data_IF_508622561875
#
_entry.id   IF_508622561875
#
_cell.length_a   1.000
_cell.length_b   1.000
_cell.length_c   1.000
_cell.angle_alpha   90.00
_cell.angle_beta   90.00
_cell.angle_gamma   90.00
#
_symmetry.space_group_name_H-M   'P 1'
#
loop_
_entity.id
_entity.type
_entity.pdbx_description
1 polymer ?
#
# COMPACT_ATOMS: atom_id res chain seq x y z
N UNK A 1 6.20 70.30 -16.26
CA UNK A 1 5.08 71.38 -16.43
C UNK A 1 3.75 70.19 -15.94
N UNK A 2 2.34 69.99 -15.62
CA UNK A 2 1.57 69.32 -15.22
C UNK A 2 0.37 69.23 -16.55
N UNK A 3 -0.69 68.94 -16.50
CA UNK A 3 -1.75 68.19 -14.90
C UNK A 3 -1.48 66.82 -15.47
N UNK A 4 -2.83 66.31 -15.30
CA UNK A 4 -3.82 65.61 -14.76
C UNK A 4 -4.52 64.41 -14.10
N UNK A 5 -5.51 64.11 -13.39
CA UNK A 5 -6.67 64.66 -12.59
C UNK A 5 -7.70 64.46 -13.27
N UNK A 6 -9.02 64.22 -12.70
CA UNK A 6 -9.57 63.90 -11.00
C UNK A 6 -11.18 63.86 -11.66
N UNK A 7 -11.40 62.53 -10.88
CA UNK A 7 -13.11 62.25 -10.21
C UNK A 7 -14.25 62.64 -11.51
N UNK A 8 -15.52 62.21 -11.33
CA UNK A 8 -16.02 61.34 -9.89
C UNK A 8 -17.29 61.95 -9.79
N UNK A 9 -18.34 61.09 -9.17
CA UNK A 9 -20.12 60.95 -8.87
C UNK A 9 -20.31 60.31 -10.07
N UNK A 10 -21.80 59.52 -10.29
CA UNK A 10 -22.79 58.83 -8.78
C UNK A 10 -23.76 59.63 -9.27
N UNK A 11 -24.79 58.50 -9.26
CA UNK A 11 -26.35 59.61 -9.22
C UNK A 11 -27.20 59.65 -9.93
N UNK A 12 -28.46 59.70 -10.24
CA UNK A 12 -29.41 58.61 -9.77
C UNK A 12 -30.78 59.31 -10.16
N UNK A 13 -32.00 58.49 -10.23
CA UNK A 13 -33.27 58.66 -10.39
C UNK A 13 -34.09 58.42 -11.31
N UNK A 14 -35.34 57.64 -11.58
CA UNK A 14 -36.04 57.65 -12.20
C UNK A 14 -37.00 58.39 -12.79
N UNK A 15 -37.58 58.19 -14.20
CA UNK A 15 -39.30 58.95 -14.47
C UNK A 15 -39.80 57.86 -15.40
N UNK A 16 -41.20 57.61 -15.04
CA UNK A 16 -42.17 56.96 -15.12
C UNK A 16 -42.89 57.28 -16.64
N UNK A 17 -43.38 56.90 -17.38
CA UNK A 17 -44.47 56.91 -18.09
C UNK A 17 -44.86 55.71 -19.52
N UNK A 18 -45.69 55.35 -19.71
CA UNK A 18 -46.40 54.55 -21.10
C UNK A 18 -47.16 55.40 -21.54
N UNK A 19 -47.83 55.04 -23.42
CA UNK A 19 -48.77 54.92 -23.67
C UNK A 19 -48.52 54.06 -25.09
N UNK A 20 -49.21 52.98 -24.85
CA UNK A 20 -49.75 52.45 -26.22
C UNK A 20 -49.45 52.67 -27.78
N UNK A 21 -49.47 51.59 -28.72
CA UNK A 21 -48.84 51.49 -29.88
C UNK A 21 -50.17 51.40 -31.15
N UNK A 22 -49.67 51.75 -32.19
CA UNK A 22 -50.22 50.69 -33.41
C UNK A 22 -49.62 50.94 -34.34
N UNK A 23 -49.36 50.15 -35.35
CA UNK A 23 -48.48 50.23 -36.60
C UNK A 23 -48.17 48.76 -37.48
N UNK A 24 -48.76 48.73 -38.78
CA UNK A 24 -49.44 47.61 -39.43
C UNK A 24 -47.94 47.23 -40.13
N UNK A 25 -48.67 45.90 -40.75
CA UNK A 25 -47.13 45.00 -40.69
C UNK A 25 -46.98 44.81 -42.38
N UNK A 26 -45.44 44.71 -42.57
CA UNK A 26 -45.26 44.39 -43.80
C UNK A 26 -43.65 42.90 -44.06
N UNK A 27 -44.06 42.30 -45.19
CA UNK A 27 -42.97 40.79 -44.82
C UNK A 27 -41.60 41.01 -44.61
N UNK A 28 -40.46 40.60 -44.22
CA UNK A 28 -39.07 40.74 -44.76
C UNK A 28 -38.23 39.11 -44.47
N UNK A 29 -37.46 38.90 -45.11
CA UNK A 29 -36.73 37.86 -45.19
C UNK A 29 -36.45 37.46 -43.33
N UNK A 30 -36.35 36.51 -43.22
CA UNK A 30 -35.79 35.37 -42.38
C UNK A 30 -34.31 35.33 -42.15
N UNK A 31 -34.05 36.09 -40.79
CA UNK A 31 -32.51 35.91 -40.48
C UNK A 31 -32.43 34.82 -40.44
N UNK A 32 -31.05 34.58 -40.30
CA UNK A 32 -30.30 32.92 -39.90
C UNK A 32 -30.20 33.08 -38.18
N UNK A 33 -31.25 31.43 -37.59
CA UNK A 33 -31.54 31.43 -36.38
C UNK A 33 -30.08 31.33 -36.02
N UNK A 34 -29.84 31.89 -34.68
CA UNK A 34 -28.37 31.24 -34.51
C UNK A 34 -28.88 29.69 -33.74
N UNK A 35 -27.33 29.08 -34.08
CA UNK A 35 -27.30 27.46 -33.84
C UNK A 35 -27.96 27.49 -32.26
N UNK A 36 -29.18 26.12 -32.28
CA UNK A 36 -29.27 25.82 -30.82
C UNK A 36 -27.68 25.11 -30.22
N UNK A 37 -27.95 25.42 -28.94
CA UNK A 37 -26.34 24.97 -28.39
C UNK A 37 -26.68 23.74 -28.57
N UNK A 38 -25.61 22.94 -29.51
CA UNK A 38 -25.40 21.52 -29.42
C UNK A 38 -25.35 20.82 -27.84
N UNK A 39 -26.76 20.06 -27.96
CA UNK A 39 -26.19 19.51 -26.25
C UNK A 39 -25.13 18.19 -26.43
N UNK A 40 -24.10 18.65 -25.52
CA UNK A 40 -22.74 17.80 -25.48
C UNK A 40 -23.80 16.32 -24.75
N UNK A 41 -24.02 15.28 -25.67
CA UNK A 41 -23.96 14.20 -25.16
C UNK A 41 -22.35 13.84 -24.50
N UNK A 42 -23.02 13.52 -23.12
CA UNK A 42 -22.31 13.47 -21.90
C UNK A 42 -21.56 11.85 -22.14
N UNK A 43 -20.45 11.98 -22.49
CA UNK A 43 -19.94 10.57 -22.50
C UNK A 43 -20.42 9.78 -21.21
N UNK A 44 -21.35 8.79 -22.11
CA UNK A 44 -21.63 7.47 -21.34
C UNK A 44 -20.57 7.05 -20.42
N UNK A 45 -20.12 6.76 -19.23
CA UNK A 45 -19.53 5.69 -18.42
C UNK A 45 -17.99 5.33 -18.78
N UNK A 46 -16.95 5.42 -19.18
CA UNK A 46 -16.18 4.44 -19.58
C UNK A 46 -16.27 3.30 -18.99
N UNK A 47 -16.49 2.43 -19.03
CA UNK A 47 -16.36 0.88 -18.71
C UNK A 47 -14.90 0.59 -18.07
N UNK A 48 -14.95 0.31 -17.27
CA UNK A 48 -13.31 0.37 -16.61
C UNK A 48 -12.71 -1.17 -16.80
N UNK A 49 -13.72 -2.26 -16.53
CA UNK A 49 -13.74 -3.60 -16.39
C UNK A 49 -15.34 -4.34 -16.24
N UNK A 50 -14.79 -5.64 -16.42
CA UNK A 50 -15.81 -7.04 -15.78
C UNK A 50 -14.92 -7.82 -14.64
N UNK A 51 -15.70 -7.69 -13.85
CA UNK A 51 -15.12 -8.73 -12.22
C UNK A 51 -16.05 -9.96 -12.38
N UNK A 52 -15.52 -11.29 -12.92
CA UNK A 52 -16.30 -12.68 -12.05
C UNK A 52 -15.75 -12.70 -10.69
N UNK A 53 -16.84 -12.34 -9.76
CA UNK A 53 -16.44 -12.70 -8.05
C UNK A 53 -16.26 -14.38 -7.73
N UNK A 54 -16.24 -14.55 -6.51
CA UNK A 54 -15.54 -15.47 -5.78
C UNK A 54 -17.24 -16.45 -6.25
N UNK A 55 -18.30 -15.97 -6.02
CA UNK A 55 -19.65 -17.15 -6.59
C UNK A 55 -20.15 -17.44 -7.77
N UNK A 56 -19.10 -16.55 -9.19
CA UNK A 56 -19.41 -16.93 -10.31
C UNK A 56 -20.42 -15.38 -10.82
N UNK A 57 -20.90 -14.87 -10.28
CA UNK A 57 -21.60 -13.63 -10.54
C UNK A 57 -20.86 -12.47 -11.07
N UNK A 58 -20.92 -11.88 -12.04
CA UNK A 58 -20.30 -10.69 -13.29
C UNK A 58 -20.43 -9.45 -12.78
N UNK A 59 -19.68 -8.61 -12.19
CA UNK A 59 -19.56 -7.09 -12.05
C UNK A 59 -19.39 -6.55 -13.29
N UNK A 60 -20.16 -5.82 -13.98
CA UNK A 60 -19.34 -4.58 -14.97
C UNK A 60 -19.54 -3.20 -14.05
N UNK A 61 -17.97 -2.58 -13.84
CA UNK A 61 -17.73 -1.19 -13.46
C UNK A 61 -17.39 -0.35 -14.35
N UNK A 62 -17.76 1.17 -14.31
CA UNK A 62 -18.08 2.18 -14.94
C UNK A 62 -17.01 2.99 -14.01
N UNK A 63 -16.27 4.04 -14.32
CA UNK A 63 -15.64 4.71 -13.53
C UNK A 63 -16.22 6.31 -14.08
N UNK A 64 -16.64 7.28 -12.84
CA UNK A 64 -16.82 8.64 -13.32
C UNK A 64 -16.13 9.64 -11.92
N UNK A 65 -15.30 10.63 -12.58
CA UNK A 65 -14.51 11.27 -12.59
C UNK A 65 -13.22 10.88 -11.10
N UNK A 66 -13.17 9.11 -11.33
CA UNK A 66 -12.31 9.01 -10.63
C UNK A 66 -12.60 7.90 -9.42
N UNK A 67 -14.05 8.05 -9.29
CA UNK A 67 -15.20 6.52 -8.71
C UNK A 67 -15.58 5.66 -9.15
N UNK A 68 -15.19 4.75 -8.97
CA UNK A 68 -15.92 3.54 -9.39
C UNK A 68 -17.50 3.41 -9.34
N UNK A 69 -18.57 2.52 -10.48
CA UNK A 69 -20.00 2.54 -10.05
C UNK A 69 -20.10 1.59 -10.87
N UNK A 70 -21.02 0.64 -10.02
CA UNK A 70 -21.58 -0.88 -10.88
C UNK A 70 -22.95 0.09 -11.75
N UNK A 71 -22.46 -1.03 -13.01
CA UNK A 71 -23.54 -0.32 -14.07
C UNK A 71 -24.59 -1.61 -13.71
N UNK A 72 -23.91 -3.12 -13.93
CA UNK A 72 -24.57 -4.66 -14.00
C UNK A 72 -24.08 -5.33 -13.20
N UNK A 73 -25.00 -6.20 -12.24
CA UNK A 73 -24.27 -7.16 -11.74
C UNK A 73 -25.43 -8.77 -12.70
N UNK A 74 -24.70 -9.21 -13.50
CA UNK A 74 -25.37 -10.43 -13.71
C UNK A 74 -24.72 -12.37 -13.05
N UNK A 75 -25.85 -12.95 -12.97
CA UNK A 75 -25.13 -14.55 -12.02
C UNK A 75 -25.05 -15.10 -13.14
N UNK A 76 -24.60 -16.63 -12.59
CA UNK A 76 -23.85 -16.94 -13.71
C UNK A 76 -24.66 -18.31 -14.94
N UNK A 77 -25.87 -17.31 -14.90
CA UNK A 77 -27.01 -17.98 -15.79
C UNK A 77 -27.44 -16.31 -16.66
N UNK A 78 -26.81 -15.62 -16.47
CA UNK A 78 -26.74 -14.59 -17.40
C UNK A 78 -28.10 -13.55 -16.32
N UNK A 79 -28.63 -14.16 -15.79
CA UNK A 79 -30.13 -13.14 -15.67
C UNK A 79 -29.32 -12.06 -14.23
N UNK A 80 -30.03 -11.06 -14.22
CA UNK A 80 -29.90 -9.53 -13.34
C UNK A 80 -29.87 -10.47 -11.57
N UNK A 81 -28.49 -10.46 -11.41
CA UNK A 81 -27.90 -10.77 -9.84
C UNK A 81 -28.75 -10.27 -9.04
N UNK A 82 -29.02 -10.56 -7.78
CA UNK A 82 -29.69 -10.12 -6.66
C UNK A 82 -27.87 -10.05 -6.25
N UNK A 83 -27.75 -8.56 -5.65
CA UNK A 83 -27.00 -7.98 -4.86
C UNK A 83 -26.89 -6.95 -4.51
N UNK A 84 -25.95 -6.54 -3.24
CA UNK A 84 -25.93 -5.59 -2.37
C UNK A 84 -24.57 -4.35 -2.74
N UNK A 85 -24.88 -3.46 -3.32
CA UNK A 85 -23.64 -2.85 -3.85
C UNK A 85 -23.32 -1.69 -2.72
N UNK A 86 -22.32 -1.43 -2.32
CA UNK A 86 -22.25 -0.77 -1.11
C UNK A 86 -20.43 0.58 -1.72
N UNK A 87 -20.36 1.49 -1.33
CA UNK A 87 -19.21 2.65 -1.41
C UNK A 87 -18.74 2.76 -0.29
N UNK A 88 -17.47 2.87 0.29
CA UNK A 88 -16.87 3.12 1.69
C UNK A 88 -15.80 4.02 0.97
N UNK A 89 -15.82 5.22 1.38
CA UNK A 89 -14.80 6.24 0.95
C UNK A 89 -14.74 6.06 -0.77
N UNK A 90 -13.70 5.77 -1.43
CA UNK A 90 -13.64 5.57 -2.79
C UNK A 90 -13.59 4.15 -3.30
N UNK A 91 -13.69 3.05 -2.52
CA UNK A 91 -13.53 1.39 -2.54
C UNK A 91 -15.21 1.31 -2.92
N UNK A 92 -15.52 0.18 -3.92
CA UNK A 92 -17.19 0.04 -4.38
C UNK A 92 -16.77 -1.50 -4.03
N UNK A 93 -17.90 -2.31 -2.61
CA UNK A 93 -18.04 -3.45 -2.90
C UNK A 93 -19.52 -4.21 -3.67
N UNK A 94 -19.51 -5.24 -4.00
CA UNK A 94 -20.28 -5.77 -4.72
C UNK A 94 -20.46 -7.05 -3.56
N UNK A 95 -21.45 -7.20 -2.74
CA UNK A 95 -21.71 -8.32 -2.37
C UNK A 95 -22.68 -9.32 -2.65
N UNK A 96 -23.13 -9.96 -3.56
CA UNK A 96 -24.11 -11.35 -3.72
C UNK A 96 -24.89 -12.05 -2.98
N UNK A 97 -26.51 -12.07 -2.96
CA UNK A 97 -27.12 -12.03 -1.88
C UNK A 97 -26.97 -13.72 -1.15
N UNK A 98 -26.01 -14.18 -2.31
CA UNK A 98 -25.68 -15.96 -1.83
C UNK A 98 -24.64 -15.60 -0.76
N UNK A 99 -23.96 -14.79 -0.99
CA UNK A 99 -22.64 -14.89 -0.31
C UNK A 99 -22.94 -13.70 1.36
N UNK A 100 -24.06 -13.10 1.18
CA UNK A 100 -24.07 -12.54 2.63
C UNK A 100 -24.07 -13.15 3.88
N UNK A 101 -24.85 -14.24 3.72
CA UNK A 101 -24.66 -15.17 5.03
C UNK A 101 -23.33 -15.94 5.38
N UNK A 102 -22.32 -15.88 4.37
CA UNK A 102 -20.83 -16.56 4.40
C UNK A 102 -19.97 -15.72 5.04
N UNK A 103 -20.50 -14.02 4.70
CA UNK A 103 -19.67 -12.75 4.64
C UNK A 103 -19.66 -12.83 6.56
N UNK A 104 -21.45 -12.75 6.76
CA UNK A 104 -21.84 -12.21 7.99
C UNK A 104 -21.01 -13.13 9.00
N UNK A 105 -21.04 -14.22 9.08
CA UNK A 105 -20.78 -15.58 9.61
C UNK A 105 -18.95 -14.98 9.47
N UNK A 106 -17.76 -14.12 9.16
CA UNK A 106 -16.42 -13.88 8.59
C UNK A 106 -16.04 -15.09 7.84
N UNK A 107 -16.56 -15.95 7.51
CA UNK A 107 -16.10 -17.22 6.59
C UNK A 107 -15.86 -17.42 5.29
N UNK A 108 -16.32 -15.51 4.61
CA UNK A 108 -15.57 -15.07 3.65
C UNK A 108 -14.77 -13.89 3.69
N UNK A 109 -14.16 -13.45 3.19
CA UNK A 109 -12.96 -12.09 3.12
C UNK A 109 -13.84 -11.15 2.62
N UNK A 110 -14.14 -10.14 3.16
CA UNK A 110 -14.57 -8.75 2.03
C UNK A 110 -13.67 -8.38 0.76
N UNK A 111 -12.78 -8.43 1.14
CA UNK A 111 -11.65 -8.00 -0.32
C UNK A 111 -12.26 -8.71 -1.34
N UNK A 112 -12.49 -10.13 -1.52
CA UNK A 112 -13.08 -10.62 -2.60
C UNK A 112 -14.13 -10.21 -2.80
N UNK A 113 -14.74 -9.29 -2.76
CA UNK A 113 -15.86 -8.50 -3.10
C UNK A 113 -15.88 -7.08 -3.51
N UNK A 114 -14.38 -6.79 -3.13
CA UNK A 114 -14.16 -5.10 -3.59
C UNK A 114 -13.90 -4.91 -4.75
N UNK A 115 -14.47 -4.31 -5.92
CA UNK A 115 -14.75 -4.20 -7.02
C UNK A 115 -13.53 -3.21 -7.49
N UNK A 116 -13.04 -2.09 -6.86
CA UNK A 116 -11.80 -1.35 -6.99
C UNK A 116 -11.10 -1.77 -6.91
N UNK A 117 -10.65 -2.62 -5.43
CA UNK A 117 -9.51 -3.68 -5.06
C UNK A 117 -8.88 -4.06 -6.59
N UNK A 118 -9.62 -5.33 -6.78
CA UNK A 118 -10.09 -6.55 -7.95
C UNK A 118 -9.61 -5.50 -9.71
N UNK A 119 -9.72 -4.61 -9.50
CA UNK A 119 -9.73 -4.19 -10.85
C UNK A 119 -8.07 -3.46 -10.87
N UNK A 120 -7.79 -3.09 -9.60
CA UNK A 120 -6.58 -2.10 -9.16
C UNK A 120 -5.35 -3.18 -9.36
N UNK A 121 -5.60 -4.53 -8.95
CA UNK A 121 -4.76 -5.52 -9.18
C UNK A 121 -4.50 -6.36 -10.40
N UNK A 122 -5.69 -6.07 -10.98
CA UNK A 122 -6.40 -6.73 -12.37
C UNK A 122 -6.78 -8.30 -12.46
N UNK A 123 -7.30 -8.34 -11.74
CA UNK A 123 -8.07 -9.72 -11.21
C UNK A 123 -9.53 -9.19 -11.99
N UNK A 124 -9.59 -8.92 -13.32
CA UNK A 124 -10.61 -8.29 -13.99
C UNK A 124 -10.50 -9.86 -15.49
N UNK A 125 -12.01 -9.98 -15.64
CA UNK A 125 -12.07 -10.66 -17.21
C UNK A 125 -11.12 -10.52 -18.23
N UNK A 126 -10.49 -9.49 -18.60
CA UNK A 126 -9.76 -9.08 -19.35
C UNK A 126 -7.83 -9.18 -19.27
N UNK A 127 -8.28 -9.22 -18.04
CA UNK A 127 -6.37 -9.11 -17.14
C UNK A 127 -6.16 -10.44 -16.81
N UNK A 128 -6.94 -11.17 -16.36
CA UNK A 128 -7.13 -13.11 -15.25
C UNK A 128 -7.69 -13.86 -15.99
N UNK A 129 -7.43 -14.92 -15.81
CA UNK A 129 -7.98 -16.79 -16.30
C UNK A 129 -8.99 -16.73 -14.75
N UNK A 130 -8.40 -16.17 -13.82
CA UNK A 130 -8.12 -17.12 -12.41
C UNK A 130 -8.42 -15.57 -10.75
N UNK A 131 -9.13 -16.05 -10.05
CA UNK A 131 -8.93 -15.74 -8.95
C UNK A 131 -7.82 -16.79 -8.23
N UNK A 132 -6.98 -15.53 -7.34
CA UNK A 132 -6.09 -16.40 -6.31
C UNK A 132 -6.27 -16.15 -4.81
N UNK A 133 -6.65 -17.36 -4.04
CA UNK A 133 -7.37 -17.67 -2.70
C UNK A 133 -6.45 -18.37 -2.01
N UNK A 134 -6.34 -17.15 -0.59
CA UNK A 134 -6.14 -18.23 0.61
C UNK A 134 -7.07 -19.19 1.08
N UNK A 135 -7.02 -20.23 1.37
CA UNK A 135 -7.82 -21.15 2.44
C UNK A 135 -7.24 -21.51 3.39
N UNK A 136 -8.24 -21.33 4.90
CA UNK A 136 -7.94 -21.85 5.83
C UNK A 136 -8.72 -22.82 6.66
N UNK A 137 -8.59 -24.00 7.05
CA UNK A 137 -9.09 -25.40 7.54
C UNK A 137 -9.27 -25.31 9.10
N UNK A 138 -10.41 -25.89 9.36
CA UNK A 138 -10.73 -25.55 10.98
C UNK A 138 -9.67 -26.28 12.19
N UNK A 139 -9.15 -27.93 11.68
CA UNK A 139 -8.36 -28.38 12.15
C UNK A 139 -7.16 -29.28 11.33
N UNK A 140 -6.11 -28.93 11.91
CA UNK A 140 -4.75 -30.13 10.96
C UNK A 140 -5.55 -31.00 10.10
N UNK A 141 -6.42 -31.41 11.04
CA UNK A 141 -7.57 -33.13 10.50
C UNK A 141 -7.98 -33.00 9.47
N UNK A 142 -8.69 -31.65 9.98
CA UNK A 142 -9.97 -30.82 8.58
C UNK A 142 -8.79 -30.91 7.31
N UNK A 143 -7.59 -29.83 7.41
CA UNK A 143 -6.62 -29.68 6.50
C UNK A 143 -6.32 -30.99 5.59
N UNK A 144 -5.99 -32.23 6.70
CA UNK A 144 -5.77 -33.26 5.94
C UNK A 144 -6.52 -34.58 5.47
N UNK A 145 -8.07 -34.25 5.76
CA UNK A 145 -8.75 -34.42 4.57
C UNK A 145 -9.50 -33.96 3.68
N UNK A 146 -9.20 -32.50 3.57
CA UNK A 146 -9.30 -31.62 2.58
C UNK A 146 -8.46 -31.51 1.45
N UNK A 147 -7.90 -32.57 1.52
CA UNK A 147 -6.50 -32.95 -0.03
C UNK A 147 -7.21 -32.91 -1.45
N UNK A 148 -8.73 -32.79 -1.48
CA UNK A 148 -9.43 -32.51 -2.80
C UNK A 148 -9.89 -30.77 -2.55
N UNK A 149 -9.06 -30.14 -3.48
CA UNK A 149 -9.06 -28.89 -3.60
C UNK A 149 -10.83 -28.71 -4.36
N UNK A 150 -11.22 -27.71 -3.78
CA UNK A 150 -12.73 -27.48 -4.20
C UNK A 150 -12.71 -27.45 -5.79
N UNK A 151 -13.71 -27.55 -6.79
CA UNK A 151 -13.87 -27.77 -8.24
C UNK A 151 -13.66 -26.32 -8.79
N UNK A 152 -13.04 -26.02 -9.83
CA UNK A 152 -12.62 -25.04 -10.70
C UNK A 152 -11.40 -24.72 -10.17
N UNK A 153 -11.01 -24.77 -8.80
CA UNK A 153 -9.71 -24.21 -8.40
C UNK A 153 -8.37 -25.67 -8.33
N UNK A 154 -7.29 -24.49 -8.70
CA UNK A 154 -5.99 -25.78 -8.44
C UNK A 154 -4.83 -25.46 -7.32
N UNK A 155 -4.78 -26.15 -6.53
CA UNK A 155 -3.78 -25.67 -5.22
C UNK A 155 -2.31 -25.12 -5.92
N UNK A 156 -1.85 -24.14 -5.22
CA UNK A 156 -0.50 -23.61 -5.99
C UNK A 156 0.40 -24.06 -4.54
N UNK A 157 0.09 -23.82 -3.37
CA UNK A 157 1.12 -23.54 -2.42
C UNK A 157 0.25 -24.24 -0.84
N UNK A 158 1.18 -24.96 0.27
CA UNK A 158 1.48 -25.10 1.42
C UNK A 158 1.71 -24.51 2.57
N UNK A 159 0.32 -23.71 3.37
CA UNK A 159 0.48 -22.39 4.01
C UNK A 159 0.26 -23.57 5.63
N UNK A 160 1.54 -24.23 6.33
CA UNK A 160 0.97 -24.89 7.11
C UNK A 160 0.78 -24.38 8.70
N UNK A 161 1.65 -23.15 8.55
CA UNK A 161 1.72 -22.11 9.50
C UNK A 161 0.30 -21.66 10.26
N UNK A 162 -0.21 -21.30 9.30
CA UNK A 162 -1.74 -20.96 8.88
C UNK A 162 -3.05 -22.14 9.00
N UNK A 163 -2.58 -23.08 9.07
CA UNK A 163 -2.92 -24.67 8.55
C UNK A 163 -3.93 -24.06 7.66
N UNK A 164 -3.69 -23.85 6.46
CA UNK A 164 -4.22 -23.28 4.95
C UNK A 164 -3.38 -23.95 3.54
N UNK A 165 -4.35 -23.76 2.53
CA UNK A 165 -2.91 -23.70 1.69
C UNK A 165 -3.45 -22.09 0.53
N UNK A 166 -2.72 -22.03 0.04
CA UNK A 166 -3.16 -21.24 -1.92
C UNK A 166 -3.78 -22.03 -2.52
N UNK A 167 -4.64 -21.57 -3.37
CA UNK A 167 -5.12 -21.82 -4.49
C UNK A 167 -6.04 -21.01 -5.84
N UNK A 168 -5.72 -21.54 -7.34
CA UNK A 168 -5.72 -20.51 -7.92
C UNK A 168 -7.47 -20.72 -8.66
N UNK A 169 -8.18 -20.62 -8.20
CA UNK A 169 -9.77 -20.59 -9.08
C UNK A 169 -10.38 -19.97 -10.01
N UNK A 170 -10.29 -20.73 -11.58
CA UNK A 170 -10.98 -20.44 -12.45
C UNK A 170 -12.08 -19.60 -12.53
N UNK A 171 -12.04 -18.35 -13.24
CA UNK A 171 -13.04 -17.49 -13.41
C UNK A 171 -14.21 -17.92 -14.04
N UNK A 172 -13.77 -19.41 -15.48
CA UNK A 172 -14.35 -19.65 -15.73
C UNK A 172 -15.25 -21.08 -15.39
N UNK A 173 -14.95 -21.40 -13.95
CA UNK A 173 -15.54 -22.38 -13.27
C UNK A 173 -16.00 -21.95 -11.98
N UNK A 174 -16.07 -20.57 -11.83
CA UNK A 174 -15.96 -19.86 -10.37
C UNK A 174 -17.52 -20.17 -9.89
N UNK A 175 -18.74 -20.63 -10.60
CA UNK A 175 -20.12 -21.58 -10.36
C UNK A 175 -19.41 -22.87 -9.59
N UNK A 176 -18.98 -23.67 -10.09
CA UNK A 176 -18.59 -24.58 -9.86
C UNK A 176 -17.85 -24.85 -8.49
N UNK A 177 -16.77 -23.86 -8.41
CA UNK A 177 -16.22 -23.36 -7.20
C UNK A 177 -17.16 -23.08 -6.10
N UNK A 178 -17.85 -21.98 -6.35
CA UNK A 178 -18.57 -21.89 -5.45
C UNK A 178 -19.99 -22.66 -5.19
N UNK A 179 -20.36 -23.69 -5.93
CA UNK A 179 -21.41 -25.04 -5.33
C UNK A 179 -20.73 -25.95 -4.42
N UNK A 180 -19.38 -26.03 -4.86
CA UNK A 180 -18.41 -26.70 -4.27
C UNK A 180 -17.71 -26.38 -2.82
N UNK A 181 -17.80 -25.07 -2.58
CA UNK A 181 -17.06 -24.52 -1.36
C UNK A 181 -17.87 -24.29 -0.14
N UNK A 182 -19.93 -23.98 -1.05
CA UNK A 182 -20.63 -23.96 -0.25
C UNK A 182 -21.79 -25.35 0.21
N UNK A 183 -21.35 -26.18 -0.84
CA UNK A 183 -21.88 -27.40 -0.99
C UNK A 183 -23.05 -27.57 -1.38
N UNK A 184 -23.54 -26.71 -2.11
CA UNK A 184 -25.03 -25.89 -2.78
C UNK A 184 -25.83 -27.29 -3.60
N UNK A 185 -24.33 -27.99 -4.42
CA UNK A 185 -25.01 -28.88 -5.65
C UNK A 185 -24.72 -30.37 -4.68
N UNK A 186 -25.20 -30.50 -3.47
CA UNK A 186 -25.16 -31.54 -2.85
C UNK A 186 -27.09 -31.83 -2.45
N UNK A 187 -27.75 -30.75 -2.42
CA UNK A 187 -28.83 -30.51 -1.87
C UNK A 187 -30.27 -31.22 -3.34
N UNK A 188 -30.16 -32.44 -3.86
CA UNK A 188 -30.90 -32.79 -4.52
C UNK A 188 -31.59 -34.83 -3.85
N UNK A 189 -31.59 -34.47 -2.34
CA UNK A 189 -31.97 -35.62 -2.12
C UNK A 189 -32.22 -35.37 -0.31
N UNK A 190 -33.02 -35.50 0.18
CA UNK A 190 -33.00 -35.37 1.80
C UNK A 190 -33.73 -33.68 2.33
N UNK A 191 -34.83 -33.89 2.87
CA UNK A 191 -34.57 -32.50 3.62
C UNK A 191 -33.83 -32.42 4.79
N UNK A 192 -32.95 -31.67 5.05
CA UNK A 192 -32.35 -30.99 6.58
C UNK A 192 -33.41 -29.72 6.92
N UNK A 193 -33.93 -30.14 8.43
CA UNK A 193 -33.88 -28.57 8.85
C UNK A 193 -33.24 -27.80 8.76
N UNK A 194 -33.86 -26.40 9.10
CA UNK A 194 -32.90 -25.31 8.93
C UNK A 194 -32.58 -25.13 10.55
N UNK A 195 -30.99 -25.46 10.51
CA UNK A 195 -30.24 -25.43 12.01
C UNK A 195 -30.09 -24.34 12.07
N UNK A 196 -30.50 -23.46 13.04
CA UNK A 196 -29.79 -22.42 13.57
C UNK A 196 -28.56 -21.79 13.44
N UNK A 197 -27.57 -22.29 12.86
CA UNK A 197 -26.08 -21.91 13.25
C UNK A 197 -25.58 -20.91 11.89
N UNK A 198 -24.74 -20.29 11.94
CA UNK A 198 -23.88 -19.54 11.38
C UNK A 198 -23.30 -20.05 9.68
N UNK A 199 -23.75 -19.63 8.88
CA UNK A 199 -23.60 -20.32 7.35
C UNK A 199 -22.31 -20.58 7.58
N UNK A 200 -21.79 -21.96 7.59
CA UNK A 200 -20.27 -22.72 7.12
C UNK A 200 -20.15 -23.17 5.79
N UNK A 201 -18.70 -23.00 5.39
CA UNK A 201 -18.49 -23.71 4.45
C UNK A 201 -18.29 -24.70 4.15
N UNK A 202 -18.25 -25.90 3.35
CA UNK A 202 -17.96 -27.27 2.59
C UNK A 202 -16.60 -27.73 3.13
N UNK A 203 -16.38 -29.03 2.94
CA UNK A 203 -14.95 -29.79 3.34
C UNK A 203 -14.14 -29.27 4.71
N UNK A 204 -14.45 -28.51 5.41
CA UNK A 204 -14.03 -28.20 6.52
C UNK A 204 -13.14 -27.32 6.76
N UNK A 205 -13.32 -26.36 5.29
CA UNK A 205 -12.76 -24.90 5.21
C UNK A 205 -13.28 -23.80 6.44
N UNK A 206 -12.67 -22.99 7.06
CA UNK A 206 -13.11 -22.39 8.12
C UNK A 206 -13.08 -20.75 7.27
N UNK A 207 -12.26 -20.12 6.88
CA UNK A 207 -12.63 -18.58 5.96
C UNK A 207 -11.89 -19.17 4.89
N UNK A 208 -12.23 -18.30 3.47
CA UNK A 208 -11.66 -17.78 2.17
C UNK A 208 -11.36 -16.41 2.50
N UNK A 209 -10.03 -16.37 2.05
CA UNK A 209 -9.13 -15.01 1.95
C UNK A 209 -9.13 -14.60 0.46
N UNK A 210 -9.03 -13.16 -0.04
CA UNK A 210 -7.75 -13.17 -1.28
C UNK A 210 -6.70 -13.03 -0.83
N UNK A 211 -5.99 -13.64 -1.81
CA UNK A 211 -4.18 -13.61 -2.13
C UNK A 211 -4.00 -12.55 -2.72
N UNK A 212 -3.81 -11.33 -2.19
CA UNK A 212 -3.58 -9.84 -2.61
C UNK A 212 -2.49 -9.87 -2.87
N UNK A 213 -2.07 -8.74 -4.12
CA UNK A 213 -0.80 -8.67 -4.16
C UNK A 213 -0.05 -7.21 -3.37
N UNK A 214 0.64 -7.30 -2.54
CA UNK A 214 1.87 -6.46 -2.66
C UNK A 214 2.82 -5.72 -3.25
N UNK A 215 3.21 -4.78 -3.35
CA UNK A 215 3.82 -3.82 -4.64
C UNK A 215 5.32 -2.80 -3.07
N UNK A 216 6.23 -3.18 -3.96
CA UNK A 216 7.23 -2.41 -3.65
C UNK A 216 7.08 -0.73 -3.65
N UNK A 217 7.44 -0.04 -2.35
CA UNK A 217 6.62 1.47 -2.82
C UNK A 217 7.99 2.71 -2.57
N UNK A 218 9.16 2.21 -2.70
CA UNK A 218 10.51 2.74 -2.25
C UNK A 218 10.07 4.40 -3.60
N UNK A 219 9.78 4.28 -4.56
CA UNK A 219 9.41 5.18 -5.67
C UNK A 219 8.08 6.15 -5.03
N UNK A 220 7.24 5.73 -4.03
CA UNK A 220 5.84 6.20 -4.14
C UNK A 220 6.55 6.90 -2.25
N UNK A 221 6.94 6.61 -1.37
CA UNK A 221 7.57 6.92 -0.38
C UNK A 221 9.09 7.96 -0.87
N UNK A 222 9.98 8.03 -1.59
CA UNK A 222 10.75 9.18 -2.25
C UNK A 222 9.75 10.38 -2.59
N UNK A 223 8.97 9.92 -3.55
CA UNK A 223 8.11 11.06 -3.75
C UNK A 223 7.36 11.60 -2.35
N UNK A 224 6.85 11.05 -1.93
CA UNK A 224 6.11 11.60 -0.73
C UNK A 224 6.62 12.42 0.40
N UNK A 225 8.29 12.35 0.47
CA UNK A 225 9.07 13.01 0.96
C UNK A 225 9.86 13.95 0.18
N UNK A 226 9.39 14.10 -0.92
CA UNK A 226 10.13 15.35 -2.22
C UNK A 226 11.40 15.26 -2.16
N UNK A 227 11.67 14.39 -2.85
CA UNK A 227 13.46 13.64 -2.81
C UNK A 227 13.23 14.14 -4.28
N UNK A 228 12.71 13.62 -5.18
CA UNK A 228 12.45 14.13 -7.18
C UNK A 228 12.75 15.51 -6.99
N UNK A 229 12.07 16.05 -5.81
CA UNK A 229 12.41 17.92 -6.26
C UNK A 229 13.74 18.34 -5.92
N UNK A 230 14.62 17.17 -4.86
CA UNK A 230 15.90 17.58 -4.54
C UNK A 230 16.71 17.25 -5.40
N UNK A 231 16.43 16.12 -6.40
CA UNK A 231 17.29 15.17 -7.20
C UNK A 231 17.28 16.43 -8.70
N UNK A 232 16.00 16.58 -8.77
CA UNK A 232 16.31 17.87 -9.62
C UNK A 232 16.66 19.39 -9.48
N UNK A 233 17.25 19.27 -8.46
CA UNK A 233 18.02 20.86 -7.98
C UNK A 233 19.85 20.25 -9.03
N UNK A 234 19.33 18.55 -8.63
CA UNK A 234 21.18 18.16 -8.60
C UNK A 234 21.45 17.51 -7.18
N UNK A 235 21.30 17.99 -6.17
CA UNK A 235 21.14 17.41 -4.69
C UNK A 235 20.96 15.94 -4.64
N UNK A 236 22.14 14.80 -4.54
CA UNK A 236 22.49 13.75 -4.44
C UNK A 236 22.75 12.72 -3.76
N UNK A 237 23.60 14.02 -1.97
CA UNK A 237 24.21 13.35 -1.28
C UNK A 237 25.89 13.43 -1.90
N UNK A 238 26.03 12.99 -2.96
CA UNK A 238 27.35 13.12 -3.34
C UNK A 238 28.44 13.74 -3.00
N UNK A 239 29.11 13.15 -2.35
CA UNK A 239 30.66 13.18 -1.03
C UNK A 239 29.62 13.76 0.03
N UNK A 240 28.75 13.10 0.47
CA UNK A 240 28.42 12.43 1.66
C UNK A 240 28.52 10.91 2.17
N UNK A 241 29.37 10.68 3.38
CA UNK A 241 29.16 9.45 3.64
C UNK A 241 28.07 9.32 4.56
N UNK A 242 27.26 8.05 4.41
CA UNK A 242 26.28 7.70 5.47
C UNK A 242 26.96 6.14 6.09
N UNK A 243 26.79 5.77 7.27
CA UNK A 243 27.19 4.57 7.60
C UNK A 243 25.74 3.69 7.76
N UNK A 244 25.42 2.72 7.49
CA UNK A 244 24.69 1.84 8.05
C UNK A 244 24.51 0.89 8.64
N UNK A 245 24.10 0.52 9.98
CA UNK A 245 24.63 -0.17 10.83
C UNK A 245 23.23 -1.42 10.88
N UNK A 246 23.23 -2.29 10.41
CA UNK A 246 22.00 -3.51 10.28
C UNK A 246 22.57 -5.00 10.16
N UNK A 247 22.03 -5.60 9.60
CA UNK A 247 22.30 -7.11 9.04
C UNK A 247 23.35 -7.06 8.10
N UNK A 248 23.96 -6.41 7.60
CA UNK A 248 24.61 -6.44 6.38
C UNK A 248 24.44 -5.89 4.99
N UNK A 249 25.17 -6.11 3.65
CA UNK A 249 25.02 -6.03 2.70
C UNK A 249 24.76 -7.06 1.76
N UNK A 250 23.86 -7.01 0.53
CA UNK A 250 24.24 -7.51 -0.41
C UNK A 250 25.13 -6.49 -1.68
N UNK A 251 26.50 -6.75 -1.47
CA UNK A 251 27.25 -5.73 -1.95
C UNK A 251 27.72 -6.27 -3.75
N UNK A 252 26.86 -7.38 -4.12
CA UNK A 252 26.56 -8.18 -5.52
C UNK A 252 25.53 -7.32 -6.50
N UNK A 253 24.80 -6.39 -5.28
CA UNK A 253 23.33 -6.13 -5.83
C UNK A 253 23.56 -4.22 -7.06
N UNK A 254 23.00 -4.55 -8.24
CA UNK A 254 23.96 -3.79 -8.98
C UNK A 254 23.51 -1.82 -8.56
N UNK A 255 22.67 -1.71 -7.60
CA UNK A 255 22.32 -0.60 -6.61
C UNK A 255 22.96 0.33 -6.38
N UNK A 256 24.12 -0.70 -5.49
CA UNK A 256 25.64 -0.51 -4.95
C UNK A 256 26.97 -0.12 -5.45
N UNK A 257 26.91 -0.57 -6.73
CA UNK A 257 27.84 -0.57 -8.17
C UNK A 257 28.71 0.75 -7.46
N UNK A 258 29.63 0.48 -6.84
CA UNK A 258 30.76 1.99 -6.66
C UNK A 258 30.28 2.79 -5.69
N UNK A 259 29.10 2.32 -4.59
CA UNK A 259 28.60 2.95 -3.56
C UNK A 259 29.39 2.77 -2.15
N UNK A 260 29.04 1.66 -2.21
CA UNK A 260 29.95 0.71 -1.11
C UNK A 260 31.85 1.23 -0.88
N UNK A 261 31.56 2.22 0.21
CA UNK A 261 33.20 2.68 0.91
C UNK A 261 34.39 1.76 1.87
N UNK A 262 33.56 1.49 2.57
CA UNK A 262 34.05 0.46 3.82
C UNK A 262 32.87 -0.32 4.26
N UNK A 263 33.81 -1.63 4.39
CA UNK A 263 32.55 -2.86 5.31
C UNK A 263 32.88 -3.43 6.29
N UNK A 264 32.64 -3.53 7.78
CA UNK A 264 32.80 -4.08 8.69
C UNK A 264 32.04 -4.77 9.46
N UNK A 265 32.25 -6.13 10.08
CA UNK A 265 31.49 -6.85 10.39
C UNK A 265 31.37 -7.00 12.10
N UNK A 266 30.86 -6.75 12.91
CA UNK A 266 30.39 -7.17 14.40
C UNK A 266 30.06 -8.13 15.22
N UNK A 267 29.67 -9.09 14.31
CA UNK A 267 29.27 -10.18 14.45
C UNK A 267 29.87 -11.71 14.45
N UNK A 268 30.34 -11.84 15.71
CA UNK A 268 31.90 -13.25 15.35
C UNK A 268 31.21 -14.12 14.58
N UNK A 269 32.15 -14.46 13.56
CA UNK A 269 32.15 -15.60 12.66
C UNK A 269 31.25 -15.47 11.86
N UNK A 270 31.00 -14.09 11.83
CA UNK A 270 30.28 -14.01 10.12
C UNK A 270 30.71 -12.81 9.46
N UNK A 271 30.74 -12.77 8.03
CA UNK A 271 31.18 -11.72 7.20
C UNK A 271 29.67 -11.17 7.39
N UNK A 272 30.46 -9.89 5.96
CA UNK A 272 29.27 -8.45 6.19
C UNK A 272 28.14 -8.77 5.42
N UNK A 273 28.25 -9.78 4.59
CA UNK A 273 26.89 -10.56 3.81
C UNK A 273 25.72 -10.57 4.23
N UNK A 274 24.77 -9.63 3.92
CA UNK A 274 23.56 -9.98 4.45
C UNK A 274 22.66 -11.07 3.90
N UNK A 275 22.28 -11.69 4.81
CA UNK A 275 21.34 -12.81 4.93
C UNK A 275 20.10 -12.91 5.11
N UNK A 276 19.78 -11.98 5.90
CA UNK A 276 17.87 -11.69 6.02
C UNK A 276 17.85 -10.73 5.20
N UNK A 277 17.95 -9.55 4.66
CA UNK A 277 17.96 -8.85 3.78
C UNK A 277 17.63 -7.00 4.17
N UNK A 278 16.82 -6.91 5.12
CA UNK A 278 16.87 -5.69 6.26
C UNK A 278 17.78 -4.68 5.72
N UNK A 279 19.54 -5.11 6.14
CA UNK A 279 20.39 -3.86 5.93
C UNK A 279 20.28 -3.59 4.12
N UNK A 280 20.38 -4.45 3.37
CA UNK A 280 19.97 -4.52 1.84
C UNK A 280 19.16 -3.33 1.97
N UNK A 281 17.90 -3.52 1.99
CA UNK A 281 16.86 -2.44 2.15
C UNK A 281 16.78 -1.48 2.53
N UNK A 282 17.58 -1.07 3.66
CA UNK A 282 17.69 -0.38 4.21
C UNK A 282 18.63 0.83 3.77
N UNK A 283 20.31 0.05 2.88
CA UNK A 283 20.77 0.77 2.62
C UNK A 283 20.59 1.31 0.97
N UNK A 284 19.00 0.69 0.36
CA UNK A 284 18.99 0.63 -0.87
C UNK A 284 17.83 2.21 -0.73
N UNK A 285 17.23 2.32 0.81
CA UNK A 285 16.69 3.38 1.01
C UNK A 285 17.37 4.55 1.03
N UNK A 286 18.91 4.13 1.81
CA UNK A 286 19.54 5.66 1.80
C UNK A 286 20.33 5.91 0.21
N UNK A 287 20.91 5.02 0.03
CA UNK A 287 21.60 4.91 -1.07
C UNK A 287 21.60 4.17 -2.65
N UNK A 288 20.27 3.74 -2.68
CA UNK A 288 20.28 3.04 -4.01
C UNK A 288 20.24 3.73 -4.92
N UNK A 289 21.13 3.26 -6.11
CA UNK A 289 20.85 3.93 -7.12
C UNK A 289 19.69 4.13 -8.37
N UNK A 290 18.62 2.97 -8.03
CA UNK A 290 18.16 2.70 -8.55
C UNK A 290 18.28 1.75 -9.92
N UNK A 291 19.76 1.24 -10.32
CA UNK A 291 20.40 0.59 -11.39
C UNK A 291 19.14 -0.69 -11.87
N UNK A 292 18.93 -1.42 -11.05
CA UNK A 292 17.79 -2.47 -10.97
C UNK A 292 16.84 -2.17 -11.51
N UNK A 293 16.11 -1.26 -11.59
CA UNK A 293 14.86 -0.72 -11.18
C UNK A 293 14.91 0.50 -12.82
N UNK A 294 15.61 0.33 -13.44
CA UNK A 294 15.56 1.49 -14.72
C UNK A 294 15.47 2.77 -13.77
N UNK A 295 15.77 3.20 -12.49
CA UNK A 295 16.04 4.53 -12.25
C UNK A 295 14.60 4.37 -10.94
N UNK A 296 13.88 3.58 -10.98
CA UNK A 296 12.37 3.60 -10.36
C UNK A 296 12.80 3.61 -8.86
N UNK A 297 13.01 2.88 -8.27
CA UNK A 297 13.27 2.29 -7.01
C UNK A 297 14.45 2.66 -6.88
N UNK A 298 14.81 4.05 -6.53
CA UNK A 298 16.24 5.37 -6.12
C UNK A 298 15.88 5.39 -4.39
N UNK A 299 17.08 5.04 -3.73
CA UNK A 299 17.06 5.73 -2.39
C UNK A 299 17.55 7.30 -2.55
N UNK A 300 17.39 8.14 -1.50
CA UNK A 300 17.04 9.41 -1.21
C UNK A 300 18.08 10.26 -1.42
N UNK A 301 19.24 9.56 -1.18
CA UNK A 301 20.67 9.89 -1.49
C UNK A 301 21.84 9.32 -2.37
N UNK A 302 21.18 9.38 -3.50
CA UNK A 302 21.79 8.30 -4.53
C UNK A 302 23.32 8.21 -4.71
N UNK A 303 23.79 9.72 -4.32
CA UNK A 303 24.71 9.85 -5.15
C UNK A 303 25.90 9.50 -3.69
N UNK A 304 25.39 9.11 -2.68
CA UNK A 304 26.26 9.54 -1.21
C UNK A 304 27.20 7.96 -1.09
N UNK A 305 27.74 7.86 -0.24
CA UNK A 305 28.83 7.05 0.15
C UNK A 305 28.81 5.95 1.10
N UNK A 306 28.52 4.63 1.28
CA UNK A 306 28.09 3.90 2.19
C UNK A 306 29.26 3.37 3.21
N UNK A 307 28.93 3.03 4.41
CA UNK A 307 29.88 2.22 5.07
C UNK A 307 28.87 1.58 5.81
N UNK A 308 29.07 -0.10 6.22
CA UNK A 308 28.81 -0.94 6.14
C UNK A 308 28.73 -1.74 7.17
N UNK A 309 28.51 -1.44 8.50
CA UNK A 309 28.66 -2.35 9.66
C UNK A 309 27.72 -3.23 9.96
N UNK A 310 28.03 -4.60 9.80
CA UNK A 310 26.79 -5.72 10.43
C UNK A 310 27.18 -5.68 12.23
N UNK A 311 26.16 -5.11 12.47
CA UNK A 311 25.87 -5.11 13.80
C UNK A 311 24.41 -6.47 14.40
N UNK A 312 23.99 -6.76 13.35
CA UNK A 312 22.83 -7.40 13.18
C UNK A 312 23.18 -9.06 12.88
N UNK A 313 23.30 -10.53 13.20
CA UNK A 313 23.29 -11.88 12.83
C UNK A 313 22.54 -11.84 11.57
N UNK A 314 22.36 -13.00 11.20
CA UNK A 314 21.50 -13.37 9.96
C UNK A 314 19.96 -13.83 10.31
N UNK A 315 19.99 -13.34 11.35
CA UNK A 315 18.27 -13.57 12.40
C UNK A 315 17.75 -12.39 12.53
N UNK A 316 18.57 -11.97 12.06
CA UNK A 316 18.32 -9.89 12.51
C UNK A 316 18.55 -9.43 14.02
N UNK A 317 19.00 -10.50 14.41
CA UNK A 317 19.35 -10.39 15.88
C UNK A 317 20.55 -9.46 16.40
N UNK A 318 21.05 -8.57 17.79
CA UNK A 318 22.11 -7.97 18.11
C UNK A 318 22.19 -7.91 19.33
N UNK A 319 23.58 -8.04 19.58
CA UNK A 319 24.36 -7.87 20.89
C UNK A 319 24.69 -6.33 21.28
N UNK A 320 24.43 -5.81 21.97
CA UNK A 320 24.53 -4.38 22.71
C UNK A 320 25.96 -3.45 22.36
N UNK A 321 26.82 -4.46 22.99
CA UNK A 321 28.22 -4.77 22.23
C UNK A 321 28.75 -4.25 20.76
N UNK A 322 27.98 -5.61 19.99
CA UNK A 322 28.09 -5.61 18.88
C UNK A 322 27.97 -4.04 18.23
N UNK A 323 26.62 -3.37 18.38
CA UNK A 323 25.69 -2.29 17.99
C UNK A 323 27.00 -1.00 18.42
N UNK A 324 27.64 -1.04 19.80
CA UNK A 324 28.26 -0.21 20.33
C UNK A 324 29.93 -0.16 19.40
N UNK A 325 29.88 -1.46 19.55
CA UNK A 325 31.16 -1.58 18.18
C UNK A 325 30.83 -0.69 17.00
N UNK A 326 30.51 -1.24 16.28
CA UNK A 326 29.90 -0.41 15.04
C UNK A 326 29.78 1.10 14.80
N UNK A 327 29.08 1.44 16.20
CA UNK A 327 28.80 2.87 16.53
C UNK A 327 29.97 3.70 16.59
N UNK A 328 30.99 3.17 17.42
CA UNK A 328 32.52 3.25 17.70
C UNK A 328 33.30 3.69 15.96
N UNK A 329 32.93 2.12 15.54
CA UNK A 329 33.79 2.28 13.98
C UNK A 329 33.44 3.82 13.37
N UNK A 330 31.73 3.35 12.91
CA UNK A 330 31.52 4.80 11.88
C UNK A 330 32.00 6.02 12.55
N UNK A 331 31.87 6.66 13.47
CA UNK A 331 31.93 7.85 13.94
C UNK A 331 33.01 8.20 13.99
N UNK A 332 34.12 7.13 14.62
CA UNK A 332 35.35 7.38 14.93
C UNK A 332 36.70 7.12 13.77
N UNK A 333 36.25 5.87 13.08
CA UNK A 333 37.42 5.38 12.09
C UNK A 333 36.66 5.82 10.65
N UNK A 334 35.65 5.59 10.31
CA UNK A 334 34.87 6.30 8.91
C UNK A 334 34.53 7.74 9.23
N UNK A 335 34.67 8.52 10.15
CA UNK A 335 33.94 9.82 10.36
C UNK A 335 33.03 10.15 9.49
N UNK A 336 31.81 8.72 9.38
CA UNK A 336 30.58 9.30 8.91
C UNK A 336 29.97 10.69 9.21
N UNK A 337 29.47 11.40 8.32
CA UNK A 337 28.19 12.30 8.75
C UNK A 337 26.91 12.14 9.48
N UNK A 338 26.49 10.72 8.62
CA UNK A 338 25.13 10.06 8.92
C UNK A 338 25.38 8.62 9.50
N UNK A 339 24.39 8.35 10.77
CA UNK A 339 24.70 6.50 10.85
C UNK A 339 22.76 6.59 10.75
N UNK A 340 22.39 5.85 10.37
CA UNK A 340 21.17 4.82 9.97
C UNK A 340 21.71 3.84 10.75
N UNK A 341 20.38 3.63 12.00
CA UNK A 341 20.03 2.87 12.92
C UNK A 341 18.87 2.30 12.53
N UNK A 342 18.77 1.11 11.69
CA UNK A 342 17.25 0.58 11.95
C UNK A 342 16.84 -0.49 13.04
N UNK A 343 17.30 -0.23 13.86
CA UNK A 343 17.73 -1.15 15.02
C UNK A 343 16.79 -0.38 16.47
N UNK A 344 16.75 -1.64 17.49
CA UNK A 344 16.33 -0.62 18.80
C UNK A 344 16.02 -2.39 19.46
N UNK A 345 16.27 -1.84 21.02
CA UNK A 345 16.03 -2.64 22.26
C UNK A 345 14.25 -2.51 22.89
N UNK A 346 14.39 -2.57 24.25
CA UNK A 346 13.16 -2.55 24.84
C UNK A 346 13.05 -0.83 25.19
N UNK A 347 11.83 -0.78 25.62
CA UNK A 347 11.63 1.00 26.23
C UNK A 347 13.07 1.15 27.39
N UNK A 348 13.40 2.61 27.16
CA UNK A 348 14.34 2.84 28.17
C UNK A 348 14.23 4.07 28.64
N UNK A 349 14.85 5.31 29.39
CA UNK A 349 15.12 6.50 29.72
C UNK A 349 15.76 6.90 29.40
N UNK A 350 16.62 6.99 28.20
CA UNK A 350 18.04 7.33 27.35
C UNK A 350 19.15 6.87 28.31
N UNK A 351 19.10 6.24 29.57
CA UNK A 351 20.34 5.98 30.46
C UNK A 351 21.12 4.41 30.08
N UNK A 352 20.58 3.82 29.10
CA UNK A 352 21.40 2.80 28.87
C UNK A 352 22.57 3.08 28.32
N UNK A 353 23.31 2.24 27.99
CA UNK A 353 24.70 2.06 27.38
C UNK A 353 24.69 2.59 25.47
N UNK A 354 23.80 2.22 24.93
CA UNK A 354 23.40 2.48 23.70
C UNK A 354 23.15 4.21 23.83
N UNK A 355 22.35 4.98 24.51
CA UNK A 355 21.98 5.84 24.31
C UNK A 355 22.81 6.94 24.56
N UNK A 356 23.63 6.16 25.83
CA UNK A 356 24.70 7.39 26.39
C UNK A 356 25.96 7.26 25.69
N UNK A 357 26.14 6.21 24.67
CA UNK A 357 26.97 5.73 23.35
C UNK A 357 26.96 6.92 22.04
N UNK A 358 25.33 7.45 22.05
CA UNK A 358 24.75 8.05 20.59
C UNK A 358 25.24 9.22 21.43
N UNK A 359 24.96 9.60 22.11
CA UNK A 359 25.05 11.47 23.02
C UNK A 359 26.52 11.56 23.13
N UNK A 360 27.29 10.96 23.34
CA UNK A 360 29.14 10.85 23.52
C UNK A 360 29.83 10.70 21.97
N UNK A 361 29.29 9.84 21.01
CA UNK A 361 29.82 10.01 19.96
C UNK A 361 29.13 11.17 19.27
N UNK A 362 28.33 11.72 18.89
CA UNK A 362 27.39 13.29 18.67
C UNK A 362 28.55 14.01 19.19
N UNK A 363 28.23 14.30 20.36
CA UNK A 363 29.31 15.45 21.14
C UNK A 363 30.77 15.16 20.42
N UNK A 364 31.31 14.01 20.55
CA UNK A 364 33.06 13.77 20.30
C UNK A 364 33.56 14.36 18.93
N UNK A 365 32.40 13.82 17.78
CA UNK A 365 32.72 13.69 16.45
C UNK A 365 31.76 14.82 15.36
N UNK A 366 30.69 15.13 16.01
CA UNK A 366 29.67 15.97 15.40
C UNK A 366 28.87 14.85 14.06
N UNK A 367 28.40 13.19 14.32
CA UNK A 367 28.08 12.79 13.88
C UNK A 367 26.78 12.62 14.08
N UNK A 368 25.34 12.27 13.26
CA UNK A 368 24.35 12.63 13.14
C UNK A 368 23.70 11.15 13.33
N UNK A 369 23.38 10.69 14.52
CA UNK A 369 22.81 9.31 14.04
C UNK A 369 21.22 9.21 13.97
N UNK A 370 20.62 8.51 13.21
CA UNK A 370 19.30 8.53 12.84
C UNK A 370 18.73 7.21 13.13
N UNK A 371 18.09 6.92 13.52
CA UNK A 371 17.38 5.83 14.43
C UNK A 371 16.06 6.27 14.99
N UNK A 372 15.61 4.30 14.63
CA UNK A 372 14.25 3.79 14.61
C UNK A 372 13.48 4.47 15.92
N UNK A 373 12.33 4.25 16.41
CA UNK A 373 11.74 4.76 17.21
C UNK A 373 11.41 3.12 18.20
N UNK A 374 11.40 2.38 16.95
CA UNK A 374 10.97 1.17 17.64
C UNK A 374 9.31 0.95 17.07
N UNK A 375 9.52 -0.51 17.24
CA UNK A 375 7.84 -0.94 16.89
C UNK A 375 6.94 -1.34 17.95
N UNK A 376 7.37 -1.01 19.30
CA UNK A 376 6.27 -1.28 20.17
C UNK A 376 5.19 -0.27 20.58
N UNK A 377 4.98 0.56 19.70
CA UNK A 377 4.04 1.26 19.65
C UNK A 377 2.28 0.59 19.74
N UNK A 378 1.34 1.30 19.74
CA UNK A 378 1.28 2.73 19.93
C UNK A 378 1.15 3.04 21.54
N UNK A 379 1.00 2.55 22.47
CA UNK A 379 1.30 2.84 24.22
C UNK A 379 2.48 3.72 24.47
N UNK A 380 1.90 4.55 24.93
CA UNK A 380 3.29 5.84 25.67
C UNK A 380 4.13 4.92 26.18
N UNK A 381 5.35 5.97 26.21
CA UNK A 381 6.54 5.29 26.70
C UNK A 381 6.99 4.14 25.83
N UNK A 382 6.81 3.90 24.96
CA UNK A 382 7.43 2.84 23.80
C UNK A 382 8.67 3.16 23.40
N UNK A 383 9.50 4.19 23.08
CA UNK A 383 10.63 4.40 22.31
C UNK A 383 11.91 3.59 23.05
N UNK A 384 12.75 3.28 22.21
CA UNK A 384 13.65 2.34 22.74
C UNK A 384 15.44 2.56 22.73
N UNK A 385 15.94 1.86 22.93
CA UNK A 385 17.54 2.18 23.19
C UNK A 385 17.82 1.58 21.62
N UNK A 386 18.91 2.41 20.77
CA UNK A 386 19.62 3.92 21.44
C UNK A 386 18.26 5.22 21.09
N UNK A 387 16.92 4.86 20.55
CA UNK A 387 16.11 6.32 20.12
C UNK A 387 15.60 6.99 21.00
N UNK A 388 16.01 6.62 22.40
CA UNK A 388 15.73 7.43 23.60
C UNK A 388 17.10 8.29 23.86
N UNK A 389 18.06 8.44 22.86
CA UNK A 389 18.91 9.25 23.46
C UNK A 389 18.91 11.53 23.03
N UNK A 390 18.77 11.77 24.00
CA UNK A 390 19.28 12.93 23.48
C UNK A 390 19.71 13.85 22.42
N UNK A 391 20.79 13.32 21.90
CA UNK A 391 21.44 13.38 20.61
C UNK A 391 21.33 12.83 19.31
N UNK A 392 19.61 12.10 19.23
CA UNK A 392 19.58 10.70 18.28
C UNK A 392 18.52 11.87 17.37
N UNK A 393 18.36 11.54 15.90
CA UNK A 393 17.40 12.00 15.08
C UNK A 393 16.30 10.64 15.27
N UNK A 394 15.65 10.40 16.19
CA UNK A 394 14.50 9.34 16.56
C UNK A 394 13.38 9.24 15.26
N UNK A 395 13.02 8.26 14.53
CA UNK A 395 12.07 8.65 13.17
C UNK A 395 10.98 7.63 13.41
N UNK A 396 9.95 7.74 13.76
CA UNK A 396 8.67 7.02 13.93
C UNK A 396 8.12 6.90 11.98
N UNK A 397 7.20 5.56 12.23
CA UNK A 397 6.54 5.76 10.73
C UNK A 397 5.34 5.89 10.50
N UNK A 398 5.28 6.41 9.38
CA UNK A 398 3.97 7.36 8.63
C UNK A 398 2.84 5.85 7.37
N UNK A 399 1.76 6.13 7.10
CA UNK A 399 1.56 5.25 6.18
C UNK A 399 1.76 6.71 5.00
N UNK A 400 1.29 6.03 3.73
CA UNK A 400 0.99 6.93 2.44
C UNK A 400 0.06 7.17 2.26
N UNK A 401 -0.15 8.44 1.74
CA UNK A 401 -1.73 9.28 1.49
C UNK A 401 -2.38 8.31 0.68
N UNK A 402 -3.96 8.27 1.53
CA UNK A 402 -4.92 7.18 0.76
C UNK A 402 -5.33 6.10 1.96
N UNK A 403 -4.00 5.69 2.57
CA UNK A 403 -4.96 4.73 4.08
C UNK A 403 -5.26 5.58 5.11
N UNK A 404 -6.00 6.29 4.89
CA UNK A 404 -6.95 6.16 6.23
C UNK A 404 -6.63 7.13 7.02
N UNK A 405 -6.43 8.55 6.53
CA UNK A 405 -5.85 9.53 7.47
C UNK A 405 -4.71 9.48 8.97
N UNK A 406 -4.21 10.94 9.14
CA UNK A 406 -3.27 10.98 9.90
C UNK A 406 -2.98 10.36 11.70
N UNK A 407 -2.73 8.77 11.32
CA UNK A 407 -3.36 7.95 11.84
C UNK A 407 -1.84 7.46 12.44
N UNK A 408 -0.90 7.86 13.39
CA UNK A 408 0.23 7.12 13.97
C UNK A 408 0.20 5.34 14.28
N UNK A 409 0.88 4.54 13.56
CA UNK A 409 0.64 3.24 13.66
C UNK A 409 1.70 2.57 12.91
N UNK A 410 1.94 1.57 13.41
CA UNK A 410 3.64 0.69 13.53
C UNK A 410 3.77 -0.02 12.21
N UNK A 411 3.96 0.36 10.79
CA UNK A 411 4.65 -0.18 9.67
C UNK A 411 5.56 -1.19 10.24
N UNK A 412 5.82 -2.67 9.91
CA UNK A 412 6.50 -3.53 10.49
C UNK A 412 7.59 -3.36 9.49
N UNK A 413 8.45 -2.00 9.02
CA UNK A 413 10.00 -1.64 8.09
C UNK A 413 9.87 -0.43 8.50
N UNK A 414 9.73 0.17 9.86
CA UNK A 414 10.12 1.49 10.27
C UNK A 414 11.88 1.17 9.99
N UNK A 415 12.45 1.94 8.80
CA UNK A 415 13.56 1.97 7.94
C UNK A 415 13.68 3.85 8.59
N UNK A 416 14.84 4.49 9.39
CA UNK A 416 14.99 5.86 9.24
C UNK A 416 15.97 5.68 8.09
N UNK A 417 15.69 7.37 7.33
CA UNK A 417 15.85 7.63 6.14
C UNK A 417 16.48 9.46 6.44
#
# INVERSE_FOLDING_TARGET
MPPSRRRGLTAAVAALMALTATGPAASANAAPTPPSPTATSAAGPAIVGTVTLITGDKVTVTANRGRHSVTSVTDPQGRTGGAHVMSVGDDTYVYPDVALPFIASGALDEHLFNVTELLADGYDDARSDHLPLIVTYTDAAARSRAMKTPEGASRTLALTSIQGAAISAKLTRAADFWSSLTGAGAASTGARSAGSGPAALAGGVAKVWLDGKVKATLSDTTAQIGAPEVWAGGDTGQGVDVAVLDTGIDAAHPDFAGRIVATESFVPGQDVTDRQGHGTHVASTVAGTGAASGGKEKGVAPGAGLHIGKVLDNDGSGQDSWILAGMEWAARDQHAKVVSMSLGGGPTDGTDPLSQAVNRLSEETGTLFVIAAGNSGPAPYSVGAPGAADAALTVGAVNGPGKGGDSWRSSPAAAPV
#
